data_IF_223703367340
#
_entry.id   IF_223703367340
#
_cell.length_a   1.000
_cell.length_b   1.000
_cell.length_c   1.000
_cell.angle_alpha   90.00
_cell.angle_beta   90.00
_cell.angle_gamma   90.00
#
_symmetry.space_group_name_H-M   'P 1'
#
loop_
_entity.id
_entity.type
_entity.pdbx_description
1 polymer ?
#
# COMPACT_ATOMS: atom_id res chain seq x y z
N UNK A 1 33.43 -3.40 -12.19
CA UNK A 1 33.81 -3.99 -10.58
C UNK A 1 35.40 -4.14 -10.91
N UNK A 2 36.08 -4.32 -9.53
CA UNK A 2 37.48 -4.09 -9.92
C UNK A 2 37.95 -4.68 -8.14
N UNK A 3 39.12 -5.77 -8.55
CA UNK A 3 39.45 -6.53 -7.18
C UNK A 3 40.01 -5.35 -6.22
N UNK A 4 40.43 -5.93 -5.18
CA UNK A 4 41.17 -5.10 -3.51
C UNK A 4 42.49 -4.20 -3.95
N UNK A 5 43.04 -4.34 -5.24
CA UNK A 5 43.87 -3.71 -5.81
C UNK A 5 44.28 -2.99 -7.06
N UNK A 6 42.74 -2.29 -7.12
CA UNK A 6 42.20 -1.36 -8.52
C UNK A 6 42.32 -2.42 -9.25
N UNK A 7 42.62 -3.52 -9.92
CA UNK A 7 42.25 -4.16 -11.35
C UNK A 7 41.06 -4.17 -11.83
N UNK A 8 40.79 -3.72 -12.60
CA UNK A 8 39.19 -3.82 -13.81
C UNK A 8 39.05 -5.66 -13.60
N UNK A 9 37.95 -6.10 -12.70
CA UNK A 9 37.89 -7.90 -13.69
C UNK A 9 36.63 -7.71 -14.14
N UNK A 10 35.43 -6.83 -14.39
CA UNK A 10 34.59 -6.88 -15.10
C UNK A 10 34.10 -5.67 -15.51
N UNK A 11 34.14 -5.39 -16.91
CA UNK A 11 33.22 -3.98 -17.18
C UNK A 11 31.72 -4.87 -18.32
N UNK A 12 30.93 -4.18 -17.71
CA UNK A 12 29.12 -4.13 -17.93
C UNK A 12 28.94 -3.28 -18.75
N UNK A 13 28.50 -2.67 -19.78
CA UNK A 13 28.07 -1.20 -20.36
C UNK A 13 26.62 -1.69 -20.29
N UNK A 14 25.73 -1.04 -19.24
CA UNK A 14 24.11 -1.51 -19.31
C UNK A 14 23.37 0.07 -19.74
N UNK A 15 22.79 -0.02 -21.06
CA UNK A 15 22.45 1.07 -21.74
C UNK A 15 20.97 0.81 -21.28
N UNK A 16 20.89 2.29 -19.91
CA UNK A 16 19.49 2.25 -20.12
C UNK A 16 18.57 3.04 -21.00
N UNK A 17 17.62 2.84 -21.97
CA UNK A 17 16.67 3.15 -22.16
C UNK A 17 15.63 3.96 -21.35
N UNK A 18 16.47 5.64 -21.16
CA UNK A 18 15.12 6.55 -20.79
C UNK A 18 14.07 6.86 -21.54
N UNK A 19 12.92 5.86 -21.74
CA UNK A 19 12.00 6.71 -22.42
C UNK A 19 11.49 7.59 -21.65
N UNK A 20 10.64 9.01 -22.09
CA UNK A 20 10.31 9.97 -21.76
C UNK A 20 8.44 9.54 -21.95
N UNK A 21 8.29 8.10 -21.31
CA UNK A 21 7.12 7.38 -21.09
C UNK A 21 6.75 7.87 -19.64
N UNK A 22 5.19 7.84 -19.26
CA UNK A 22 4.66 8.02 -17.76
C UNK A 22 5.81 7.50 -16.63
N UNK A 23 5.81 8.46 -16.02
CA UNK A 23 6.56 7.93 -14.80
C UNK A 23 5.91 6.63 -13.98
N UNK A 24 6.72 5.83 -13.49
CA UNK A 24 5.95 4.61 -12.44
C UNK A 24 6.08 4.90 -11.38
N UNK A 25 4.98 4.34 -10.21
CA UNK A 25 4.84 4.29 -9.18
C UNK A 25 5.17 2.85 -8.81
N UNK A 26 6.41 2.60 -8.03
CA UNK A 26 6.16 1.04 -7.90
C UNK A 26 5.61 0.52 -6.57
N UNK A 27 4.91 -0.39 -6.76
CA UNK A 27 4.21 -0.94 -5.48
C UNK A 27 4.44 -2.42 -5.23
N UNK A 28 5.22 -2.56 -3.96
CA UNK A 28 5.15 -3.55 -3.88
C UNK A 28 3.79 -4.26 -3.20
N UNK A 29 3.80 -5.71 -3.32
CA UNK A 29 2.47 -6.02 -2.92
C UNK A 29 3.00 -7.14 -1.95
N UNK A 30 2.52 -7.47 -0.45
CA UNK A 30 2.73 -8.45 0.64
C UNK A 30 1.17 -8.83 0.73
N UNK A 31 0.87 -10.19 0.30
CA UNK A 31 -0.25 -10.71 0.43
C UNK A 31 -0.75 -12.55 0.80
N UNK A 32 -1.43 -13.30 0.94
CA UNK A 32 -2.14 -14.36 1.19
C UNK A 32 -2.59 -14.44 -0.37
N UNK A 33 -2.69 -13.48 -1.05
CA UNK A 33 -3.67 -13.56 -2.07
C UNK A 33 -3.43 -12.60 -3.17
N UNK A 34 -1.95 -12.66 -3.72
CA UNK A 34 -2.01 -11.70 -5.09
C UNK A 34 -2.65 -11.31 -5.78
N UNK A 35 -2.83 -12.42 -6.54
CA UNK A 35 -3.51 -12.19 -7.67
C UNK A 35 -4.84 -11.74 -7.83
N UNK A 36 -5.70 -11.53 -6.66
CA UNK A 36 -6.72 -10.85 -6.36
C UNK A 36 -6.54 -9.22 -6.35
N UNK A 37 -5.50 -8.93 -6.46
CA UNK A 37 -4.59 -7.61 -6.31
C UNK A 37 -4.06 -6.93 -7.68
N UNK A 38 -4.57 -8.11 -8.89
CA UNK A 38 -4.12 -7.64 -10.35
C UNK A 38 -4.73 -6.53 -10.87
N UNK A 39 -5.81 -5.79 -10.40
CA UNK A 39 -6.28 -4.70 -10.53
C UNK A 39 -5.53 -3.27 -9.85
N UNK A 40 -4.87 -3.44 -9.15
CA UNK A 40 -3.42 -2.44 -8.86
C UNK A 40 -2.98 -2.34 -9.80
N UNK A 41 -2.25 -3.29 -10.96
CA UNK A 41 -1.57 -2.80 -11.68
C UNK A 41 -1.94 -1.99 -12.88
N UNK A 42 -0.87 -1.35 -13.51
CA UNK A 42 -0.90 -0.02 -14.70
C UNK A 42 -2.08 0.47 -14.20
N UNK A 43 -2.28 0.93 -13.45
CA UNK A 43 -3.29 2.09 -13.35
C UNK A 43 -2.85 3.74 -13.14
N UNK A 44 -3.74 4.54 -13.98
CA UNK A 44 -2.74 5.79 -13.84
C UNK A 44 -3.37 6.26 -12.82
N UNK A 45 -2.18 7.32 -12.08
CA UNK A 45 -2.47 8.14 -10.97
C UNK A 45 -2.22 9.46 -10.93
N UNK A 46 -2.91 10.41 -10.26
CA UNK A 46 -2.72 11.47 -10.46
C UNK A 46 -2.64 12.25 -12.11
N UNK A 47 -3.81 11.92 -12.53
CA UNK A 47 -4.57 12.40 -13.54
C UNK A 47 -3.72 11.61 -15.04
N UNK A 48 -3.39 10.40 -14.30
CA UNK A 48 -2.46 9.56 -15.46
C UNK A 48 -1.27 9.80 -15.58
N UNK A 49 -0.66 11.07 -14.82
CA UNK A 49 0.05 11.41 -15.07
C UNK A 49 1.55 9.97 -14.29
N UNK A 50 1.45 9.44 -13.74
CA UNK A 50 1.61 8.68 -13.38
C UNK A 50 1.09 6.75 -13.18
N UNK A 51 1.94 5.39 -13.77
CA UNK A 51 1.29 4.75 -13.76
C UNK A 51 2.07 3.54 -12.57
N UNK A 52 0.94 2.99 -11.62
CA UNK A 52 1.74 1.96 -11.16
C UNK A 52 2.03 0.32 -11.82
N UNK A 53 3.19 0.36 -10.86
CA UNK A 53 4.01 -1.42 -11.06
C UNK A 53 3.65 -2.19 -10.14
N UNK A 54 3.13 -3.01 -10.60
CA UNK A 54 3.21 -3.92 -8.71
C UNK A 54 4.43 -5.05 -9.23
N UNK A 55 4.56 -5.46 -7.93
CA UNK A 55 5.76 -6.53 -7.51
C UNK A 55 5.12 -7.26 -6.44
N UNK A 56 4.70 -8.94 -6.66
CA UNK A 56 4.69 -9.67 -5.49
C UNK A 56 5.68 -9.99 -4.69
N UNK A 57 5.80 -9.50 -3.20
CA UNK A 57 6.66 -10.15 -2.77
C UNK A 57 6.11 -11.35 -1.50
N UNK A 58 6.78 -11.74 -1.23
CA UNK A 58 6.87 -12.69 0.15
C UNK A 58 7.35 -13.18 1.36
N UNK A 59 7.27 -13.23 2.11
CA UNK A 59 8.39 -13.66 3.38
C UNK A 59 9.81 -13.87 2.93
N UNK A 60 9.97 -14.74 1.83
CA UNK A 60 11.27 -15.18 1.77
C UNK A 60 12.00 -13.94 1.04
N UNK A 61 11.35 -13.34 0.04
CA UNK A 61 11.96 -12.38 -0.61
C UNK A 61 11.49 -10.65 -0.42
N UNK A 62 10.45 -10.70 0.71
CA UNK A 62 10.43 -9.52 1.85
C UNK A 62 12.32 -9.25 2.49
N UNK A 63 12.96 -7.90 2.18
CA UNK A 63 14.27 -7.11 2.06
C UNK A 63 14.17 -7.66 3.55
N UNK A 64 15.56 -7.48 4.40
CA UNK A 64 15.62 -7.85 5.47
C UNK A 64 16.46 -6.37 6.00
N UNK A 65 16.43 -5.18 4.89
CA UNK A 65 17.56 -3.90 4.75
C UNK A 65 16.82 -3.23 4.21
N UNK A 66 16.48 -1.73 4.00
CA UNK A 66 15.78 -0.66 3.74
C UNK A 66 16.67 -0.31 2.35
N UNK A 67 17.44 -0.51 2.47
CA UNK A 67 18.30 -0.33 0.59
C UNK A 67 17.14 -1.44 -0.25
N UNK A 68 17.15 -2.60 0.22
CA UNK A 68 16.74 -3.24 -0.56
C UNK A 68 14.88 -2.95 -0.93
N UNK A 69 14.16 -2.01 -0.76
CA UNK A 69 12.93 -1.48 -0.73
C UNK A 69 13.16 -0.04 -1.48
N UNK A 70 14.24 0.17 -1.92
CA UNK A 70 14.56 1.39 -2.47
C UNK A 70 13.86 1.73 -4.12
N UNK A 71 13.56 0.98 -4.32
CA UNK A 71 12.91 0.45 -5.57
C UNK A 71 11.46 0.94 -5.52
N UNK A 72 10.85 0.80 -4.18
CA UNK A 72 9.57 0.86 -4.25
C UNK A 72 9.15 2.73 -3.64
N UNK A 73 7.82 2.87 -3.95
CA UNK A 73 6.69 4.08 -3.58
C UNK A 73 6.54 3.50 -2.29
N UNK A 74 5.57 2.64 -2.32
CA UNK A 74 4.45 2.08 -1.84
C UNK A 74 4.64 0.30 -1.56
N UNK A 75 4.61 0.10 -0.30
CA UNK A 75 4.56 -1.18 -0.09
C UNK A 75 3.16 -1.62 1.16
N UNK A 76 2.35 -2.20 0.23
CA UNK A 76 1.42 -2.36 0.25
C UNK A 76 1.15 -3.81 1.40
N UNK A 77 0.44 -4.19 1.89
CA UNK A 77 0.42 -5.23 3.05
C UNK A 77 -1.39 -5.51 3.15
N UNK A 78 -2.02 -6.77 2.31
CA UNK A 78 -3.35 -6.69 3.20
C UNK A 78 -3.28 -8.15 2.97
N UNK A 79 -4.22 -8.92 3.89
CA UNK A 79 -4.57 -10.58 3.71
C UNK A 79 -3.49 -10.95 4.02
N UNK A 80 -2.52 -10.54 4.99
CA UNK A 80 -1.12 -10.93 5.67
C UNK A 80 -1.31 -10.82 6.95
N UNK A 81 -0.26 -12.45 7.56
CA UNK A 81 -0.52 -12.23 9.02
C UNK A 81 1.37 -11.96 9.15
N UNK A 82 1.47 -10.71 9.40
CA UNK A 82 2.98 -9.87 9.74
C UNK A 82 3.97 -10.80 10.55
N UNK A 83 3.39 -11.31 11.36
CA UNK A 83 4.05 -11.80 12.60
C UNK A 83 5.10 -12.83 11.44
N UNK A 84 4.66 -13.41 10.54
CA UNK A 84 5.88 -14.08 9.32
C UNK A 84 6.66 -13.37 9.05
N UNK A 85 6.64 -12.43 9.49
CA UNK A 85 7.81 -11.25 9.11
C UNK A 85 8.90 -11.74 10.26
N UNK A 86 10.29 -11.68 10.22
CA UNK A 86 11.47 -11.60 11.04
C UNK A 86 11.66 -10.84 11.47
N UNK A 87 11.86 -9.90 12.73
CA UNK A 87 12.51 -8.95 13.32
C UNK A 87 13.31 -7.98 12.69
N UNK A 88 14.10 -8.31 11.57
CA UNK A 88 14.99 -7.64 10.57
C UNK A 88 13.92 -7.50 9.58
N UNK A 89 13.01 -7.96 9.32
CA UNK A 89 12.35 -7.55 7.85
C UNK A 89 11.45 -6.34 8.36
N UNK A 90 10.71 -6.32 9.62
CA UNK A 90 9.72 -5.43 10.26
C UNK A 90 10.78 -3.89 10.62
N UNK A 91 11.97 -3.98 11.06
CA UNK A 91 12.96 -3.09 11.29
C UNK A 91 13.60 -2.71 10.03
N UNK A 92 13.52 -3.32 9.32
CA UNK A 92 14.04 -2.88 7.46
C UNK A 92 12.81 -2.36 6.73
N UNK A 93 11.44 -2.67 7.36
CA UNK A 93 10.56 -1.82 6.37
C UNK A 93 9.95 -0.54 7.51
N UNK A 94 10.52 -0.41 8.65
CA UNK A 94 10.34 1.14 9.41
C UNK A 94 11.30 1.98 8.85
N UNK A 95 12.57 1.29 8.82
CA UNK A 95 13.94 2.18 8.73
C UNK A 95 13.73 2.72 6.98
N UNK A 96 12.89 1.98 6.32
CA UNK A 96 12.61 2.44 4.74
C UNK A 96 11.19 4.02 5.08
N UNK A 97 10.26 3.08 5.59
CA UNK A 97 8.83 4.70 5.99
C UNK A 97 9.67 5.59 6.42
N UNK A 98 10.73 5.50 7.39
CA UNK A 98 11.10 6.54 8.00
C UNK A 98 12.21 7.31 7.14
N UNK A 99 12.79 6.86 6.14
CA UNK A 99 13.18 7.60 4.92
C UNK A 99 12.76 8.12 4.14
N UNK A 100 11.44 7.94 4.18
CA UNK A 100 10.39 8.84 2.89
C UNK A 100 9.77 7.39 2.10
N UNK A 101 9.38 6.25 2.33
CA UNK A 101 8.72 5.38 1.69
C UNK A 101 7.19 5.47 2.11
N UNK A 102 6.24 5.42 1.46
CA UNK A 102 4.80 4.81 1.88
C UNK A 102 4.93 3.22 2.54
N UNK A 103 3.92 3.42 3.49
CA UNK A 103 3.49 1.77 4.02
C UNK A 103 1.57 1.85 4.01
N UNK A 104 1.03 1.30 3.08
CA UNK A 104 -0.15 1.25 3.21
C UNK A 104 -0.80 0.23 3.78
N UNK A 105 -1.68 -0.45 4.54
CA UNK A 105 -2.02 -1.34 5.63
C UNK A 105 -3.79 -1.38 5.10
N UNK A 106 -3.84 -2.66 4.68
CA UNK A 106 -5.30 -3.18 4.36
C UNK A 106 -5.88 -3.91 5.77
N UNK A 107 -7.04 -3.77 6.19
CA UNK A 107 -7.09 -4.72 7.56
C UNK A 107 -8.50 -5.03 7.26
N UNK A 108 -9.49 -5.10 7.91
CA UNK A 108 -10.66 -5.43 7.85
C UNK A 108 -11.00 -6.68 8.35
N UNK A 109 -11.29 -7.69 7.87
CA UNK A 109 -11.47 -8.88 8.88
C UNK A 109 -10.48 -9.46 9.74
N UNK A 110 -8.89 -9.39 8.58
CA UNK A 110 -7.82 -9.86 9.37
C UNK A 110 -6.96 -8.73 10.06
N UNK A 111 -7.52 -7.38 10.69
CA UNK A 111 -6.86 -6.35 11.59
C UNK A 111 -5.62 -6.59 12.10
N UNK A 112 -5.98 -7.57 13.11
CA UNK A 112 -4.96 -8.17 13.90
C UNK A 112 -4.25 -8.66 13.59
N UNK A 113 -3.95 -9.13 12.20
CA UNK A 113 -3.20 -10.38 12.02
C UNK A 113 -2.19 -9.56 10.97
N UNK A 114 -2.80 -8.42 10.57
CA UNK A 114 -2.10 -7.57 8.89
C UNK A 114 -1.60 -6.54 9.78
N UNK A 115 -2.08 -5.93 11.24
CA UNK A 115 -1.15 -5.04 12.19
C UNK A 115 -0.43 -5.67 13.10
N UNK A 116 -0.03 -6.78 13.68
CA UNK A 116 0.61 -7.48 14.44
C UNK A 116 2.12 -6.92 14.70
N UNK A 117 2.55 -6.84 13.37
CA UNK A 117 3.85 -6.42 13.34
C UNK A 117 4.55 -5.05 13.45
N UNK A 118 3.05 -4.00 13.31
CA UNK A 118 3.29 -2.72 13.28
C UNK A 118 2.10 -2.12 14.71
N UNK A 119 1.31 -2.69 15.32
CA UNK A 119 0.50 -2.16 15.88
C UNK A 119 1.30 -1.39 16.56
N UNK A 120 2.13 -2.22 17.68
CA UNK A 120 2.73 -1.02 18.71
C UNK A 120 2.99 0.47 18.19
N UNK A 121 3.46 0.67 17.12
CA UNK A 121 4.34 2.28 16.70
C UNK A 121 3.08 2.70 16.29
N UNK A 122 1.89 2.18 15.77
CA UNK A 122 1.10 3.10 14.85
C UNK A 122 -0.34 3.24 15.65
N UNK A 123 -1.01 2.08 16.18
CA UNK A 123 -2.11 1.58 16.71
C UNK A 123 -2.42 2.81 18.25
N UNK A 124 -3.51 3.61 18.12
CA UNK A 124 -3.07 4.13 19.55
C UNK A 124 -4.38 3.14 20.73
N UNK A 125 -5.24 2.69 20.09
CA UNK A 125 -5.98 2.33 21.22
C UNK A 125 -5.98 0.45 20.57
N UNK A 126 -6.96 -0.16 21.78
CA UNK A 126 -7.14 -1.28 21.53
C UNK A 126 -8.82 -0.88 20.38
N UNK A 127 -8.66 -1.58 19.70
CA UNK A 127 -10.05 -1.62 18.55
C UNK A 127 -10.98 -2.63 18.37
N UNK A 128 -12.27 -2.08 18.57
CA UNK A 128 -13.63 -3.35 18.39
C UNK A 128 -13.44 -4.63 17.45
N UNK A 129 -14.16 -5.10 17.64
CA UNK A 129 -13.92 -6.22 16.40
C UNK A 129 -14.38 -5.41 15.11
N UNK A 130 -13.96 -6.13 14.09
CA UNK A 130 -14.66 -5.99 13.01
C UNK A 130 -15.91 -5.59 12.38
N UNK A 131 -16.34 -5.13 11.92
CA UNK A 131 -17.88 -5.34 11.09
C UNK A 131 -18.30 -4.96 10.02
N UNK A 132 -19.02 -5.32 9.48
CA UNK A 132 -20.01 -5.33 8.09
C UNK A 132 -20.68 -3.78 7.94
N UNK A 133 -19.70 -2.84 7.12
CA UNK A 133 -20.25 -1.70 6.92
C UNK A 133 -20.39 -1.40 5.22
N UNK A 134 -21.74 -0.82 5.01
CA UNK A 134 -21.93 0.08 3.40
C UNK A 134 -21.38 0.94 3.49
N UNK A 135 -20.44 0.55 2.25
CA UNK A 135 -18.89 1.97 2.13
C UNK A 135 -19.57 2.66 0.87
N UNK A 136 -19.46 3.87 0.78
CA UNK A 136 -19.83 4.80 -0.31
C UNK A 136 -18.07 4.61 -1.10
N UNK A 137 -17.60 3.86 -1.97
CA UNK A 137 -16.39 4.04 -2.57
C UNK A 137 -16.09 5.63 -3.15
N UNK A 138 -17.27 6.45 -3.66
CA UNK A 138 -17.02 7.65 -3.86
C UNK A 138 -16.62 7.57 -5.36
N UNK A 139 -17.32 7.28 -6.19
CA UNK A 139 -16.53 6.58 -7.76
C UNK A 139 -17.65 7.93 -8.25
N UNK A 140 -17.14 8.81 -8.96
CA UNK A 140 -18.37 10.17 -9.64
C UNK A 140 -19.01 9.68 -10.82
N UNK A 141 -18.25 8.50 -11.38
CA UNK A 141 -18.84 7.96 -13.03
C UNK A 141 -19.30 6.53 -13.01
N UNK A 142 -19.30 5.97 -11.83
CA UNK A 142 -20.58 4.91 -11.90
C UNK A 142 -21.23 4.62 -13.38
N UNK A 143 -20.85 3.93 -14.62
CA UNK A 143 -21.32 3.50 -15.92
C UNK A 143 -22.67 3.25 -15.46
N UNK A 144 -23.16 2.58 -14.42
CA UNK A 144 -24.66 1.46 -14.24
C UNK A 144 -25.48 2.66 -13.44
N UNK A 145 -25.26 3.90 -12.85
CA UNK A 145 -26.42 4.47 -11.74
C UNK A 145 -25.57 5.09 -10.86
N UNK A 146 -26.89 5.90 -10.16
CA UNK A 146 -26.22 6.45 -8.23
C UNK A 146 -26.85 4.80 -7.59
N UNK A 147 -25.50 4.80 -6.85
CA UNK A 147 -25.97 3.53 -5.77
C UNK A 147 -25.00 2.26 -6.24
N UNK A 148 -23.94 2.28 -7.57
CA UNK A 148 -23.44 1.61 -7.82
C UNK A 148 -21.90 1.58 -7.00
N UNK A 149 -21.58 2.66 -6.22
CA UNK A 149 -20.48 3.28 -5.62
C UNK A 149 -20.67 2.72 -3.87
N UNK A 150 -21.21 1.86 -3.56
CA UNK A 150 -21.60 1.51 -2.19
C UNK A 150 -21.57 -0.44 -2.29
N UNK A 151 -20.47 -0.51 -1.91
CA UNK A 151 -20.22 -1.89 -1.56
C UNK A 151 -20.07 -2.44 0.41
N UNK A 152 -20.67 -3.88 0.60
CA UNK A 152 -20.61 -3.89 1.92
C UNK A 152 -19.41 -4.70 2.02
N UNK A 153 -18.42 -4.14 3.25
CA UNK A 153 -16.98 -4.42 3.43
C UNK A 153 -16.94 -4.89 5.19
N UNK A 154 -16.29 -5.91 5.29
CA UNK A 154 -16.05 -5.75 7.10
C UNK A 154 -15.05 -5.06 6.83
N UNK A 155 -15.19 -4.14 8.20
CA UNK A 155 -14.02 -2.63 8.39
C UNK A 155 -14.01 -2.80 9.74
N UNK A 156 -12.15 -2.87 10.24
CA UNK A 156 -12.18 -2.34 11.26
C UNK A 156 -12.09 -1.09 11.58
N UNK A 157 -12.17 -0.36 13.01
CA UNK A 157 -12.72 0.53 13.37
C UNK A 157 -11.15 0.95 14.23
N UNK A 158 -10.01 1.60 13.48
CA UNK A 158 -8.75 1.84 13.87
C UNK A 158 -8.38 3.11 14.17
N UNK A 159 -7.77 3.66 15.17
CA UNK A 159 -7.58 5.07 15.59
C UNK A 159 -5.96 4.91 15.53
N UNK A 160 -5.04 5.65 14.79
CA UNK A 160 -3.94 5.87 14.48
C UNK A 160 -3.27 6.88 15.34
N UNK A 161 -2.28 6.46 16.49
CA UNK A 161 -1.15 7.52 16.85
C UNK A 161 -0.72 8.43 15.46
N UNK A 162 -1.08 10.35 16.53
CA UNK A 162 -1.23 11.32 14.91
C UNK A 162 -1.96 10.97 13.67
N UNK A 163 -2.80 10.14 14.13
CA UNK A 163 -3.98 9.83 12.87
C UNK A 163 -4.54 11.18 12.34
N UNK A 164 -4.33 10.96 10.95
CA UNK A 164 -5.17 12.03 10.23
C UNK A 164 -5.98 11.19 8.87
N UNK A 165 -7.72 11.26 8.91
CA UNK A 165 -8.12 10.93 7.92
C UNK A 165 -7.57 11.09 6.79
N UNK A 166 -7.85 10.47 6.12
CA UNK A 166 -7.58 10.76 4.48
C UNK A 166 -8.84 10.78 3.76
N UNK A 167 -9.42 9.26 3.62
CA UNK A 167 -11.07 9.42 2.81
C UNK A 167 -11.69 8.97 3.87
N UNK A 168 -13.04 9.26 3.89
CA UNK A 168 -13.91 9.10 5.20
C UNK A 168 -15.54 8.92 4.19
N UNK A 169 -16.00 7.70 5.13
CA UNK A 169 -17.30 8.05 4.40
C UNK A 169 -18.88 8.42 5.47
N UNK A 170 -18.82 9.23 5.15
CA UNK A 170 -20.43 10.16 6.38
C UNK A 170 -18.96 10.43 7.53
N UNK A 171 -19.13 9.90 8.79
CA UNK A 171 -18.46 9.83 10.05
C UNK A 171 -17.40 8.48 10.42
N UNK A 172 -17.28 7.86 9.35
CA UNK A 172 -16.78 6.82 9.17
C UNK A 172 -15.34 6.86 8.60
N UNK A 173 -14.37 6.75 8.78
CA UNK A 173 -12.56 6.69 8.50
C UNK A 173 -12.65 5.57 7.65
N UNK A 174 -12.70 5.70 6.31
CA UNK A 174 -11.93 4.73 5.07
C UNK A 174 -10.76 4.39 5.43
N UNK A 175 -9.91 5.50 5.40
CA UNK A 175 -8.39 5.43 4.93
C UNK A 175 -7.96 6.45 6.02
N UNK A 176 -6.97 5.99 7.10
CA UNK A 176 -6.55 6.88 7.82
C UNK A 176 -5.24 7.31 7.65
N UNK A 177 -3.87 7.92 8.03
CA UNK A 177 -2.79 8.33 7.95
C UNK A 177 -1.54 8.58 9.40
N UNK A 178 -0.40 8.18 9.10
CA UNK A 178 0.16 8.55 10.46
C UNK A 178 1.77 9.10 9.69
N UNK A 179 2.17 10.21 9.82
CA UNK A 179 3.74 10.39 9.32
C UNK A 179 4.60 9.56 10.50
N UNK A 180 5.25 8.75 9.67
CA UNK A 180 6.94 8.54 10.40
C UNK A 180 7.83 8.49 10.04
N UNK A 181 8.59 9.71 10.81
CA UNK A 181 9.81 10.12 9.82
C UNK A 181 9.66 11.12 8.68
N UNK A 182 10.49 10.69 7.53
CA UNK A 182 10.05 11.64 6.82
C UNK A 182 9.14 11.13 5.58
N UNK A 183 8.39 9.75 5.85
CA UNK A 183 7.10 8.86 5.16
C UNK A 183 5.99 9.02 5.76
N UNK A 184 5.09 7.65 5.54
CA UNK A 184 3.89 8.02 5.31
C UNK A 184 3.52 6.68 5.99
N UNK A 185 2.38 6.00 6.91
CA UNK A 185 1.52 4.86 7.14
C UNK A 185 0.35 5.29 6.67
N UNK A 186 -0.24 4.79 5.91
CA UNK A 186 -2.14 4.27 5.25
C UNK A 186 -2.26 3.31 5.92
N UNK A 187 -3.30 3.49 6.46
CA UNK A 187 -4.42 2.24 7.11
C UNK A 187 -5.77 1.78 6.64
N UNK A 188 -6.00 1.46 5.45
CA UNK A 188 -7.52 0.94 5.19
C UNK A 188 -7.90 0.29 6.24
N UNK A 189 -9.50 0.87 6.43
CA UNK A 189 -10.70 0.17 7.05
C UNK A 189 -10.80 -1.21 6.66
N UNK A 190 -10.47 -1.72 5.80
CA UNK A 190 -11.01 -2.55 4.80
C UNK A 190 -9.27 -3.76 4.33
N UNK A 191 -9.94 -5.25 3.73
CA UNK A 191 -8.80 -5.45 2.93
C UNK A 191 -9.38 -5.41 1.60
N UNK A 192 -7.75 -4.93 1.11
CA UNK A 192 -7.64 -4.58 -0.79
C UNK A 192 -7.89 -6.16 -1.20
N UNK A 193 -8.09 -7.30 -1.09
CA UNK A 193 -8.77 -8.23 -1.45
C UNK A 193 -10.26 -8.14 -1.69
N UNK A 194 -10.68 -7.77 -0.75
CA UNK A 194 -12.39 -7.66 -0.32
C UNK A 194 -12.85 -6.71 -1.46
N UNK A 195 -12.04 -5.72 -2.27
CA UNK A 195 -12.71 -4.63 -2.62
C UNK A 195 -11.92 -5.27 -4.38
N UNK A 196 -11.32 -6.55 -4.78
CA UNK A 196 -11.03 -6.93 -5.86
C UNK A 196 -11.80 -6.68 -7.09
N UNK A 197 -13.27 -6.90 -7.30
CA UNK A 197 -14.48 -7.28 -7.82
C UNK A 197 -14.61 -6.09 -8.27
N UNK A 198 -14.96 -5.32 -7.79
CA UNK A 198 -15.32 -3.97 -7.71
C UNK A 198 -14.29 -2.53 -8.53
N UNK A 199 -13.16 -2.98 -8.13
CA UNK A 199 -12.01 -2.46 -8.81
C UNK A 199 -11.53 -2.75 -10.32
N UNK A 200 -12.24 -4.10 -10.24
CA UNK A 200 -12.20 -4.75 -11.84
C UNK A 200 -12.88 -3.37 -12.71
N UNK A 201 -14.13 -3.55 -12.46
CA UNK A 201 -14.51 -2.55 -13.12
C UNK A 201 -14.78 -1.07 -12.80
N UNK A 202 -14.01 -0.46 -11.41
CA UNK A 202 -14.20 1.41 -11.17
C UNK A 202 -12.64 1.45 -10.79
N UNK A 203 -11.30 1.34 -11.56
CA UNK A 203 -10.26 1.77 -11.33
C UNK A 203 -9.70 2.80 -10.55
N UNK A 204 -10.55 3.70 -11.09
CA UNK A 204 -10.94 5.44 -10.81
C UNK A 204 -10.66 4.92 -9.16
N UNK A 205 -10.99 4.20 -8.70
CA UNK A 205 -11.09 4.48 -6.94
C UNK A 205 -9.35 4.22 -6.65
N UNK A 206 -8.68 3.39 -7.29
CA UNK A 206 -7.37 2.57 -7.10
C UNK A 206 -6.31 4.31 -7.39
N UNK A 207 -6.74 5.19 -8.17
CA UNK A 207 -6.27 6.48 -8.53
C UNK A 207 -6.97 7.26 -7.34
N UNK A 208 -7.94 7.24 -7.10
CA UNK A 208 -8.45 7.85 -5.64
C UNK A 208 -7.73 7.40 -4.79
N UNK A 209 -7.57 6.80 -4.33
CA UNK A 209 -7.30 5.93 -3.10
C UNK A 209 -5.64 6.93 -2.98
N UNK A 210 -4.50 6.40 -3.86
CA UNK A 210 -3.38 6.94 -4.15
C UNK A 210 -3.10 7.97 -3.93
N UNK A 211 -4.06 8.59 -4.85
CA UNK A 211 -3.52 10.05 -4.98
C UNK A 211 -3.95 11.25 -3.64
N UNK A 212 -5.40 10.75 -2.79
CA UNK A 212 -5.35 11.10 -1.41
C UNK A 212 -4.49 11.40 -0.18
N UNK A 213 -3.88 9.44 -0.84
CA UNK A 213 -2.71 9.08 0.08
C UNK A 213 -1.10 9.60 0.19
N UNK A 214 -1.23 10.00 -1.45
CA UNK A 214 0.61 10.05 -1.53
C UNK A 214 0.81 12.09 -1.63
N UNK A 215 -0.94 12.63 -1.96
CA UNK A 215 -0.84 14.16 -2.15
C UNK A 215 -0.76 14.38 -3.65
N UNK A 216 -1.00 14.94 -4.31
CA UNK A 216 -0.92 15.58 -6.03
C UNK A 216 0.65 16.11 -6.01
N UNK A 217 1.60 16.35 -5.37
CA UNK A 217 2.80 17.06 -6.01
C UNK A 217 3.92 15.90 -6.96
#
# INVERSE_FOLDING_TARGET
LFDGNGTELVRKRLRINVSREVAELYVGILSDSPDSLNYLNGVGVNYSSVRTKTFNLTADTMPDKAVGMDLLDVLLITDYDTRKLSDSQTDAVWEWVRGGGTLLIGTGGRANDTLAAFREEIVETAFPAPDVRSVDMGVEYATDGPGDSFINLTCADISLKDGTEVLANDEFPVLTSTPKGKGLVGVAAYDFVDISDFCETQRSYVDKLLTALLGED
#
